data_IF_002613225927
#
_entry.id   IF_002613225927
#
_cell.length_a   1.000
_cell.length_b   1.000
_cell.length_c   1.000
_cell.angle_alpha   90.00
_cell.angle_beta   90.00
_cell.angle_gamma   90.00
#
_symmetry.space_group_name_H-M   'P 1'
#
loop_
_entity.id
_entity.type
_entity.pdbx_description
1 polymer ?
#
# COMPACT_ATOMS: atom_id res chain seq x y z
N UNK A 1 -1.32 -41.54 -1.57
CA UNK A 1 -1.21 -40.79 -0.36
C UNK A 1 0.21 -40.25 -0.28
N UNK A 2 0.20 -38.92 -0.69
CA UNK A 2 1.83 -38.32 -0.05
C UNK A 2 1.21 -36.87 0.24
N UNK A 3 1.16 -36.48 1.21
CA UNK A 3 1.38 -34.91 1.72
C UNK A 3 1.69 -34.18 1.09
N UNK A 4 1.17 -32.99 0.24
CA UNK A 4 1.63 -31.96 -0.26
C UNK A 4 2.96 -31.29 0.55
N UNK A 5 4.01 -31.24 -0.01
CA UNK A 5 5.04 -29.89 0.51
C UNK A 5 4.18 -28.81 0.66
N UNK A 6 3.95 -28.27 1.83
CA UNK A 6 3.46 -26.93 1.58
C UNK A 6 4.66 -26.30 1.73
N UNK A 7 4.55 -24.83 1.07
CA UNK A 7 5.81 -24.19 0.96
C UNK A 7 5.97 -23.66 2.79
N UNK A 8 6.87 -23.78 3.26
CA UNK A 8 6.86 -23.18 4.55
C UNK A 8 7.10 -22.04 4.92
N UNK A 9 5.63 -21.31 5.67
CA UNK A 9 5.85 -20.10 6.11
C UNK A 9 6.66 -19.73 6.59
N UNK A 10 7.95 -19.41 5.75
CA UNK A 10 8.79 -18.45 6.78
C UNK A 10 8.19 -17.01 7.11
N UNK A 11 7.71 -17.30 8.67
CA UNK A 11 7.10 -16.35 9.34
C UNK A 11 7.07 -14.98 8.25
N UNK A 12 5.40 -14.70 8.42
CA UNK A 12 4.94 -13.16 8.46
C UNK A 12 5.34 -12.52 9.25
N UNK A 13 5.65 -13.14 10.33
CA UNK A 13 5.91 -12.42 11.76
C UNK A 13 7.43 -12.36 12.04
N UNK A 14 7.99 -13.10 11.40
CA UNK A 14 9.40 -12.45 11.31
C UNK A 14 9.93 -11.31 10.41
N UNK A 15 9.03 -11.39 9.27
CA UNK A 15 9.32 -10.38 8.23
C UNK A 15 8.69 -9.07 8.62
N UNK A 16 7.60 -8.61 9.37
CA UNK A 16 7.17 -7.71 10.62
C UNK A 16 7.88 -7.20 11.25
N UNK A 17 8.65 -8.11 12.38
CA UNK A 17 9.62 -8.03 13.13
C UNK A 17 10.66 -7.22 12.80
N UNK A 18 11.43 -7.76 11.46
CA UNK A 18 12.87 -7.47 10.38
C UNK A 18 12.34 -5.83 9.94
N UNK A 19 11.35 -5.61 9.88
CA UNK A 19 10.94 -4.21 9.53
C UNK A 19 10.58 -3.37 10.18
N UNK A 20 9.95 -3.26 11.62
CA UNK A 20 10.49 -2.61 12.39
C UNK A 20 11.48 -2.43 13.19
N UNK A 21 12.50 -3.52 13.08
CA UNK A 21 14.06 -3.18 13.30
C UNK A 21 14.77 -2.20 12.49
N UNK A 22 14.21 -2.53 10.85
CA UNK A 22 14.85 -1.96 10.21
C UNK A 22 14.31 -0.53 10.33
N UNK A 23 13.17 -0.09 10.58
CA UNK A 23 12.66 1.55 10.53
C UNK A 23 13.39 1.93 11.85
N UNK A 24 13.80 1.44 13.22
CA UNK A 24 13.99 1.49 14.27
C UNK A 24 15.79 2.41 13.68
N UNK A 25 16.39 1.57 12.77
CA UNK A 25 17.76 1.66 12.42
C UNK A 25 17.93 2.87 11.36
N UNK A 26 16.78 2.91 10.78
CA UNK A 26 16.88 4.29 9.41
C UNK A 26 16.39 5.45 10.09
N UNK A 27 15.54 5.80 11.40
CA UNK A 27 15.67 6.63 11.58
C UNK A 27 16.35 7.44 12.55
N UNK A 28 17.80 6.64 13.00
CA UNK A 28 19.07 7.02 13.21
C UNK A 28 20.02 7.34 12.51
N UNK A 29 19.48 7.28 11.08
CA UNK A 29 20.94 7.29 10.06
C UNK A 29 20.82 8.51 10.07
N UNK A 30 22.17 8.88 8.92
CA UNK A 30 22.86 10.15 8.59
C UNK A 30 22.01 10.84 7.61
N UNK A 31 20.83 10.62 6.49
CA UNK A 31 20.34 10.33 5.54
C UNK A 31 18.75 10.86 6.23
N UNK A 32 18.59 12.29 5.90
CA UNK A 32 17.27 12.79 6.34
C UNK A 32 16.22 12.87 5.44
N UNK A 33 16.26 12.64 4.63
CA UNK A 33 15.09 11.68 3.85
C UNK A 33 14.57 10.35 4.44
N UNK A 34 15.65 9.51 4.58
CA UNK A 34 15.57 8.14 5.04
C UNK A 34 15.29 8.22 6.48
N UNK A 35 15.40 8.63 7.27
CA UNK A 35 15.18 9.02 8.60
C UNK A 35 13.63 10.03 8.69
N UNK A 36 13.01 10.83 7.95
CA UNK A 36 11.61 11.28 7.46
C UNK A 36 10.82 10.13 7.26
N UNK A 37 11.05 9.25 6.30
CA UNK A 37 10.44 8.42 5.73
C UNK A 37 10.12 7.19 6.84
N UNK A 38 11.31 6.93 7.73
CA UNK A 38 11.29 6.10 8.36
C UNK A 38 10.53 6.16 9.50
N UNK A 39 10.23 7.29 9.83
CA UNK A 39 9.46 8.46 10.91
C UNK A 39 8.09 8.13 10.90
N UNK A 40 7.33 7.93 9.48
CA UNK A 40 5.88 8.06 8.70
C UNK A 40 5.59 6.49 9.08
N UNK A 41 6.62 5.79 8.69
CA UNK A 41 6.18 4.64 8.78
C UNK A 41 6.29 4.06 9.91
N UNK A 42 6.87 4.05 10.88
CA UNK A 42 6.34 4.41 12.53
C UNK A 42 5.37 4.42 12.89
N UNK A 43 4.70 6.20 12.66
CA UNK A 43 3.63 6.77 12.86
C UNK A 43 2.22 5.49 12.25
N UNK A 44 2.47 5.03 11.43
CA UNK A 44 1.62 4.12 10.43
C UNK A 44 1.70 2.46 10.34
N UNK A 45 2.38 1.91 11.21
CA UNK A 45 3.11 0.98 11.75
C UNK A 45 2.09 -0.24 11.99
N UNK A 46 0.84 0.10 12.27
CA UNK A 46 -0.30 -1.06 12.32
C UNK A 46 -0.66 -1.12 10.52
N UNK A 47 -0.71 -0.58 9.85
CA UNK A 47 -0.93 -0.43 8.63
C UNK A 47 0.21 -1.06 7.56
N UNK A 48 1.65 -1.08 8.34
CA UNK A 48 2.57 -1.93 7.61
C UNK A 48 2.57 -3.59 8.20
N UNK A 49 2.56 -3.26 9.42
CA UNK A 49 2.15 -4.58 9.84
C UNK A 49 0.98 -5.49 9.00
N UNK A 50 0.05 -4.97 8.80
CA UNK A 50 -1.40 -5.35 8.23
C UNK A 50 -0.82 -5.74 6.94
N UNK A 51 -0.35 -4.94 6.20
CA UNK A 51 0.42 -4.83 4.58
C UNK A 51 0.90 -6.20 4.40
N UNK A 52 1.77 -6.56 5.77
CA UNK A 52 2.88 -7.88 5.69
C UNK A 52 1.95 -9.15 6.04
N UNK A 53 1.11 -9.11 7.13
CA UNK A 53 0.30 -10.26 7.39
C UNK A 53 -0.86 -10.71 6.77
N UNK A 54 -1.68 -9.85 6.54
CA UNK A 54 -3.06 -9.61 5.71
C UNK A 54 -2.76 -10.14 4.29
N UNK A 55 -3.44 -10.98 3.74
CA UNK A 55 -3.49 -11.57 2.15
C UNK A 55 -4.16 -10.87 1.21
N UNK A 56 -4.67 -9.51 1.71
CA UNK A 56 -5.12 -8.46 0.87
C UNK A 56 -4.65 -7.52 0.61
N UNK A 57 -4.42 -7.11 -0.74
CA UNK A 57 -3.74 -5.90 -1.33
C UNK A 57 -4.92 -4.41 -1.77
N UNK A 58 -4.59 -3.40 -1.46
CA UNK A 58 -4.58 -1.86 -1.33
C UNK A 58 -4.72 -1.77 -2.98
N UNK A 59 -4.17 -2.53 -3.97
CA UNK A 59 -3.69 -2.53 -5.50
C UNK A 59 -5.16 -2.59 -6.24
N UNK A 60 -6.25 -2.96 -5.72
CA UNK A 60 -7.54 -3.08 -6.66
C UNK A 60 -7.83 -1.50 -6.02
N UNK A 61 -8.47 -0.94 -4.90
CA UNK A 61 -8.54 0.44 -4.39
C UNK A 61 -7.81 1.13 -5.20
N UNK A 62 -6.24 1.55 -5.03
CA UNK A 62 -5.61 2.41 -5.54
C UNK A 62 -6.22 2.27 -7.45
N UNK A 63 -5.94 1.07 -8.00
CA UNK A 63 -6.05 1.47 -9.75
C UNK A 63 -7.74 2.20 -9.80
N UNK A 64 -8.73 2.00 -8.63
CA UNK A 64 -9.97 2.74 -8.92
C UNK A 64 -9.59 3.97 -8.57
N UNK A 65 -8.73 4.41 -7.82
CA UNK A 65 -8.24 5.69 -7.70
C UNK A 65 -7.64 6.45 -8.48
N UNK A 66 -6.92 5.29 -9.28
CA UNK A 66 -6.22 5.99 -10.29
C UNK A 66 -6.72 6.39 -11.53
N UNK A 67 -7.50 5.25 -12.19
CA UNK A 67 -8.86 5.56 -12.85
C UNK A 67 -9.40 6.79 -13.21
N UNK A 68 -10.02 6.96 -11.67
CA UNK A 68 -10.47 8.07 -11.17
C UNK A 68 -9.76 9.55 -11.60
N UNK A 69 -8.99 9.59 -10.97
CA UNK A 69 -7.62 10.51 -11.20
C UNK A 69 -7.22 11.29 -12.66
N UNK A 70 -7.35 9.83 -13.61
CA UNK A 70 -7.33 9.87 -15.10
C UNK A 70 -8.27 10.28 -16.01
N UNK A 71 -9.44 9.76 -15.39
CA UNK A 71 -10.74 10.82 -16.13
C UNK A 71 -10.98 12.14 -15.33
N UNK A 72 -10.72 12.58 -14.06
CA UNK A 72 -10.75 13.91 -13.75
C UNK A 72 -9.62 14.79 -14.66
N UNK A 73 -8.40 14.45 -14.94
CA UNK A 73 -7.35 14.97 -15.83
C UNK A 73 -7.77 15.13 -17.29
N UNK A 74 -8.38 14.34 -17.54
CA UNK A 74 -9.47 14.40 -19.18
C UNK A 74 -10.42 15.50 -19.30
N UNK A 75 -10.85 15.29 -18.13
CA UNK A 75 -11.85 16.67 -18.39
C UNK A 75 -11.23 18.07 -17.28
N UNK A 76 -10.22 18.19 -17.26
CA UNK A 76 -9.09 19.31 -17.09
C UNK A 76 -9.60 19.96 -15.65
N UNK A 77 -9.79 18.81 -14.76
CA UNK A 77 -10.26 18.82 -13.32
C UNK A 77 -11.62 19.91 -13.55
N UNK A 78 -12.30 19.98 -14.05
CA UNK A 78 -14.00 20.37 -14.39
C UNK A 78 -15.04 19.26 -14.68
N UNK A 79 -15.03 18.62 -14.47
CA UNK A 79 -15.47 17.24 -14.17
C UNK A 79 -16.39 17.40 -12.57
N UNK A 80 -17.64 17.70 -12.73
CA UNK A 80 -18.07 17.62 -10.98
C UNK A 80 -18.90 15.74 -10.93
N UNK A 81 -18.68 15.84 -9.69
CA UNK A 81 -18.87 14.59 -9.57
C UNK A 81 -19.90 13.94 -9.87
N UNK A 82 -21.21 14.11 -10.72
CA UNK A 82 -22.12 13.19 -11.12
C UNK A 82 -21.42 13.36 -12.71
N UNK A 83 -20.94 13.91 -13.18
CA UNK A 83 -20.19 13.82 -14.50
C UNK A 83 -18.90 12.75 -14.43
N UNK A 84 -18.31 12.59 -13.31
CA UNK A 84 -17.46 11.88 -12.77
C UNK A 84 -18.12 10.75 -12.68
N UNK A 85 -18.79 10.00 -12.14
CA UNK A 85 -19.45 9.23 -11.91
C UNK A 85 -20.00 8.39 -13.06
N UNK A 86 -20.68 8.73 -14.03
CA UNK A 86 -21.54 8.45 -15.40
C UNK A 86 -20.04 8.24 -15.68
N UNK A 87 -18.63 9.20 -16.22
CA UNK A 87 -17.85 8.74 -16.97
C UNK A 87 -17.15 7.23 -16.35
N UNK A 88 -16.98 7.25 -15.07
CA UNK A 88 -16.83 5.89 -14.04
C UNK A 88 -17.66 4.52 -14.74
N UNK A 89 -18.41 5.31 -14.91
CA UNK A 89 -19.74 3.74 -14.78
C UNK A 89 -19.50 3.40 -16.17
N UNK A 90 -19.43 4.29 -17.30
CA UNK A 90 -19.88 4.21 -18.51
C UNK A 90 -18.51 3.89 -19.53
N UNK A 91 -17.47 4.03 -18.53
CA UNK A 91 -15.68 4.07 -19.63
C UNK A 91 -15.44 1.96 -18.70
N UNK A 92 -16.46 1.77 -18.32
CA UNK A 92 -15.96 -0.05 -18.46
C UNK A 92 -16.28 -0.72 -19.54
#
# INVERSE_FOLDING_TARGET
MNPGKGKRVADDQDAAADIEAWITKARTCEAPAIATFASGLEADIAAVRAALMEPWSSGQAEGQVNRLKLIKRQCYGRAGLDLLKRRMVLAA
#
